data_IF_522681095785
#
_entry.id   IF_522681095785
#
_cell.length_a   1.000
_cell.length_b   1.000
_cell.length_c   1.000
_cell.angle_alpha   90.00
_cell.angle_beta   90.00
_cell.angle_gamma   90.00
#
_symmetry.space_group_name_H-M   'P 1'
#
loop_
_entity.id
_entity.type
_entity.pdbx_description
1 polymer ?
#
# COMPACT_ATOMS: atom_id res chain seq x y z
N UNK A 1 -17.40 -28.55 11.60
CA UNK A 1 -16.01 -28.55 11.20
C UNK A 1 -15.51 -27.05 10.95
N UNK A 2 -14.55 -26.20 11.87
CA UNK A 2 -14.15 -24.99 11.56
C UNK A 2 -12.81 -25.44 10.77
N UNK A 3 -12.76 -25.08 9.20
CA UNK A 3 -11.96 -25.17 8.40
C UNK A 3 -11.05 -23.98 8.77
N UNK A 4 -9.42 -25.22 8.88
CA UNK A 4 -7.86 -24.53 9.66
C UNK A 4 -7.95 -23.82 8.18
N UNK A 5 -8.26 -22.15 8.53
CA UNK A 5 -7.23 -21.23 7.21
C UNK A 5 -6.08 -21.10 7.75
N UNK A 6 -5.07 -21.84 7.82
CA UNK A 6 -3.91 -21.19 7.91
C UNK A 6 -4.11 -19.52 7.72
N UNK A 7 -4.20 -18.54 8.10
CA UNK A 7 -4.24 -17.06 8.06
C UNK A 7 -2.89 -17.15 7.66
N UNK A 8 -2.54 -16.66 6.30
CA UNK A 8 -1.08 -15.95 5.74
C UNK A 8 -1.09 -15.01 5.89
N UNK A 9 0.12 -14.30 6.60
CA UNK A 9 0.41 -13.14 6.73
C UNK A 9 1.24 -11.98 5.71
N UNK A 10 0.45 -11.37 4.61
CA UNK A 10 1.29 -10.26 3.83
C UNK A 10 2.45 -9.71 3.73
N UNK A 11 1.70 -8.50 4.88
CA UNK A 11 2.79 -7.83 5.64
C UNK A 11 2.28 -6.90 7.11
N UNK A 12 2.85 -6.25 7.69
CA UNK A 12 2.55 -5.74 8.96
C UNK A 12 3.11 -4.15 8.70
N UNK A 13 2.12 -3.07 9.41
CA UNK A 13 2.68 -1.66 9.16
C UNK A 13 2.30 -1.27 10.87
N UNK A 14 3.37 0.21 11.16
CA UNK A 14 3.27 0.54 12.26
C UNK A 14 3.02 1.67 12.47
N UNK A 15 2.39 2.62 13.59
CA UNK A 15 2.40 3.81 13.42
C UNK A 15 3.81 4.60 13.53
N UNK A 16 4.73 3.81 14.87
CA UNK A 16 6.14 4.69 15.20
C UNK A 16 6.86 3.14 16.12
N UNK A 17 7.98 3.46 15.98
CA UNK A 17 9.27 2.39 16.59
C UNK A 17 8.19 2.31 18.03
N UNK A 18 8.57 0.87 18.91
CA UNK A 18 8.09 0.73 20.19
C UNK A 18 8.84 2.02 21.10
N UNK A 19 9.67 2.74 20.73
CA UNK A 19 10.40 3.78 21.27
C UNK A 19 10.30 4.86 21.09
N UNK A 20 9.89 5.65 21.84
CA UNK A 20 9.92 5.74 23.25
C UNK A 20 8.25 4.88 23.68
N UNK A 21 8.54 4.22 24.66
CA UNK A 21 7.30 3.57 25.18
C UNK A 21 6.04 4.23 25.68
N UNK A 22 6.03 5.95 25.52
CA UNK A 22 5.40 6.41 26.38
C UNK A 22 4.14 7.27 25.03
N UNK A 23 4.39 6.73 23.65
CA UNK A 23 3.33 7.42 22.76
C UNK A 23 2.64 6.14 22.17
N UNK A 24 1.22 5.94 22.74
CA UNK A 24 0.57 5.48 22.03
C UNK A 24 0.59 4.77 20.45
N UNK A 25 0.31 3.87 20.21
CA UNK A 25 1.03 3.17 18.40
C UNK A 25 0.17 2.00 18.17
N UNK A 26 -0.25 2.18 17.06
CA UNK A 26 -1.00 1.23 16.52
C UNK A 26 0.01 0.31 15.40
N UNK A 27 -0.51 -0.98 15.53
CA UNK A 27 -0.11 -1.64 14.60
C UNK A 27 -1.14 -2.51 13.81
N UNK A 28 -1.01 -2.80 12.89
CA UNK A 28 -1.85 -3.42 11.36
C UNK A 28 -1.16 -4.50 10.64
N UNK A 29 -1.72 -5.55 10.99
CA UNK A 29 -1.85 -6.67 10.27
C UNK A 29 -2.76 -7.14 8.82
N UNK A 30 -1.92 -7.05 7.62
CA UNK A 30 -2.35 -7.78 6.28
C UNK A 30 -2.17 -8.58 6.27
N UNK A 31 -3.48 -9.68 6.27
CA UNK A 31 -3.53 -11.33 5.70
C UNK A 31 -3.96 -11.17 4.32
N UNK A 32 -3.23 -12.17 3.84
CA UNK A 32 -3.68 -13.00 2.50
C UNK A 32 -5.72 -13.23 2.28
N UNK A 33 -6.35 -12.62 1.87
CA UNK A 33 -7.89 -12.48 1.53
C UNK A 33 -7.86 -10.78 1.44
N UNK A 34 -9.32 -10.39 2.52
CA UNK A 34 -9.79 -9.69 2.58
C UNK A 34 -9.87 -9.31 3.67
N UNK A 35 -9.03 -9.68 5.10
CA UNK A 35 -8.96 -9.68 6.40
C UNK A 35 -7.62 -8.85 6.52
N UNK A 36 -7.98 -7.80 7.79
CA UNK A 36 -6.96 -6.72 7.97
C UNK A 36 -7.21 -6.93 9.81
N UNK A 37 -6.36 -7.04 10.72
CA UNK A 37 -6.21 -7.09 12.26
C UNK A 37 -5.57 -5.67 12.50
N UNK A 38 -6.10 -4.96 13.26
CA UNK A 38 -5.70 -3.65 14.14
C UNK A 38 -5.28 -3.71 15.56
N UNK A 39 -4.55 -3.60 16.62
CA UNK A 39 -3.91 -3.42 17.79
C UNK A 39 -3.67 -1.89 18.20
N UNK A 40 -3.80 -1.74 19.71
CA UNK A 40 -3.28 -0.56 19.82
C UNK A 40 -2.61 -0.62 21.46
N UNK A 41 -1.41 -1.31 21.45
CA UNK A 41 -0.91 -2.17 22.44
C UNK A 41 -0.72 -1.63 24.07
N UNK A 42 -1.05 -0.29 23.88
CA UNK A 42 -0.96 0.68 25.09
C UNK A 42 -1.94 1.08 25.20
N UNK A 43 -3.28 1.21 24.46
CA UNK A 43 -4.58 1.45 25.04
C UNK A 43 -5.16 0.27 25.12
N UNK A 44 -5.39 -0.82 24.23
CA UNK A 44 -5.92 -2.14 23.97
C UNK A 44 -5.88 -3.15 23.22
N UNK A 45 -4.85 -3.91 24.17
CA UNK A 45 -4.51 -5.28 23.68
C UNK A 45 -5.53 -5.83 22.91
N UNK A 46 -6.47 -5.75 22.71
CA UNK A 46 -7.43 -6.62 21.93
C UNK A 46 -7.31 -6.12 20.53
N UNK A 47 -7.15 -7.18 19.63
CA UNK A 47 -7.09 -7.16 18.21
C UNK A 47 -8.90 -6.70 17.97
N UNK A 48 -8.59 -5.64 17.08
CA UNK A 48 -9.98 -4.98 16.15
C UNK A 48 -9.92 -6.29 14.68
N UNK A 49 -10.42 -7.00 14.37
CA UNK A 49 -10.68 -7.55 13.25
C UNK A 49 -11.76 -6.60 11.89
N UNK A 50 -11.23 -6.63 10.60
CA UNK A 50 -11.84 -4.98 10.08
C UNK A 50 -11.67 -6.43 8.59
N UNK A 51 -12.50 -6.61 8.02
CA UNK A 51 -12.74 -7.02 6.66
C UNK A 51 -12.84 -5.82 5.78
N UNK A 52 -11.68 -5.75 4.89
CA UNK A 52 -11.65 -5.14 3.30
C UNK A 52 -13.18 -5.02 2.83
N UNK A 53 -13.11 -3.89 2.10
CA UNK A 53 -14.57 -3.90 1.51
C UNK A 53 -14.32 -4.60 -0.13
N UNK A 54 -13.18 -5.01 -0.77
CA UNK A 54 -12.92 -5.77 -1.73
C UNK A 54 -12.32 -7.37 -1.57
N UNK A 55 -12.70 -8.59 -2.22
CA UNK A 55 -11.97 -9.66 -1.96
C UNK A 55 -10.38 -9.49 -2.96
N UNK A 56 -10.26 -9.22 -3.74
CA UNK A 56 -9.43 -8.67 -4.97
C UNK A 56 -7.87 -8.09 -4.28
N UNK A 57 -8.00 -7.74 -3.00
CA UNK A 57 -6.68 -7.09 -2.15
C UNK A 57 -5.20 -8.06 -1.39
N UNK A 58 -5.27 -9.08 -2.29
CA UNK A 58 -4.66 -10.03 -2.25
C UNK A 58 -3.22 -9.88 -1.72
N UNK A 59 -2.77 -8.95 -2.98
CA UNK A 59 -1.30 -8.38 -3.12
C UNK A 59 -1.42 -6.60 -2.69
N UNK A 60 -2.19 -6.06 -1.74
CA UNK A 60 -2.12 -5.20 -1.14
C UNK A 60 -1.40 -4.71 -0.40
N UNK A 61 -0.14 -4.23 -0.59
CA UNK A 61 0.27 -3.81 1.43
C UNK A 61 -0.24 -2.81 1.97
N UNK A 62 -0.43 -2.88 3.27
CA UNK A 62 -0.65 -2.20 4.41
C UNK A 62 0.58 -1.13 4.39
N UNK A 63 0.33 -0.15 4.52
CA UNK A 63 1.17 0.78 4.63
C UNK A 63 0.49 2.07 5.70
N UNK A 64 1.19 2.56 6.98
CA UNK A 64 1.00 3.42 8.25
C UNK A 64 1.77 4.95 7.22
N UNK A 65 0.76 6.03 7.24
CA UNK A 65 1.19 7.55 6.80
C UNK A 65 1.27 7.98 7.85
N UNK A 66 2.72 8.77 8.58
CA UNK A 66 2.86 9.52 9.44
C UNK A 66 2.12 10.91 9.39
N UNK A 67 2.26 11.46 8.18
CA UNK A 67 1.90 12.75 7.98
C UNK A 67 0.21 12.70 8.12
N UNK A 68 -0.68 11.60 7.71
CA UNK A 68 -1.68 11.76 7.81
C UNK A 68 -2.52 10.80 9.01
N UNK A 69 -1.06 10.85 9.87
CA UNK A 69 -1.63 9.69 10.76
C UNK A 69 -2.81 8.56 10.88
N UNK A 70 -2.69 8.09 9.95
CA UNK A 70 -3.35 6.59 9.07
C UNK A 70 -2.65 5.77 8.31
N UNK A 71 -3.10 4.87 8.58
CA UNK A 71 -3.60 3.30 7.55
C UNK A 71 -4.28 3.05 6.34
N UNK A 72 -3.38 3.38 5.46
CA UNK A 72 -3.50 2.94 3.77
C UNK A 72 -3.66 1.52 3.05
N UNK A 73 -4.28 1.03 2.70
CA UNK A 73 -4.58 -0.10 1.77
C UNK A 73 -4.62 0.81 0.07
N UNK A 74 -3.87 0.69 -0.17
CA UNK A 74 -4.00 0.47 -1.81
C UNK A 74 -5.21 -0.78 -2.54
N UNK A 75 -6.22 -0.24 -3.25
CA UNK A 75 -6.91 -1.17 -4.12
C UNK A 75 -6.37 -1.44 -5.59
N UNK A 76 -6.40 -2.60 -5.86
CA UNK A 76 -6.06 -3.18 -7.18
C UNK A 76 -6.70 -2.42 -7.92
N UNK A 77 -5.19 -1.97 -9.21
CA UNK A 77 -5.85 -1.24 -10.19
C UNK A 77 -4.60 0.47 -9.38
N UNK A 78 -4.21 0.62 -8.15
CA UNK A 78 -3.84 1.89 -7.77
C UNK A 78 -4.71 3.24 -8.24
N UNK A 79 -6.19 2.99 -8.04
CA UNK A 79 -6.81 3.96 -8.33
C UNK A 79 -7.72 4.63 -6.79
N UNK A 80 -8.14 3.60 -5.99
CA UNK A 80 -8.33 4.30 -4.41
C UNK A 80 -7.53 3.69 -3.55
N UNK A 81 -7.98 4.57 -2.56
CA UNK A 81 -6.68 4.01 -1.56
C UNK A 81 -7.82 4.12 -0.17
N UNK A 82 -7.80 3.37 0.73
CA UNK A 82 -8.73 2.87 1.74
C UNK A 82 -7.98 3.38 2.90
N UNK A 83 -8.69 4.06 4.15
CA UNK A 83 -8.25 4.78 5.20
C UNK A 83 -8.66 3.96 6.18
N UNK A 84 -7.79 3.36 7.34
CA UNK A 84 -7.96 3.84 8.70
C UNK A 84 -7.51 4.64 9.39
N UNK A 85 -8.09 5.33 10.66
CA UNK A 85 -7.50 6.09 11.57
C UNK A 85 -7.25 4.99 12.75
N UNK A 86 -6.17 5.56 13.70
CA UNK A 86 -6.05 4.80 14.71
C UNK A 86 -7.23 4.30 15.77
N UNK A 87 -8.38 4.80 15.68
CA UNK A 87 -9.38 4.21 16.78
C UNK A 87 -9.87 3.34 16.17
N UNK A 88 -9.49 2.37 14.91
CA UNK A 88 -10.02 1.43 14.92
C UNK A 88 -11.27 0.92 14.94
N UNK A 89 -12.48 0.92 14.72
CA UNK A 89 -13.99 1.26 15.18
C UNK A 89 -14.60 -0.13 14.34
N UNK A 90 -14.78 -1.20 14.81
CA UNK A 90 -15.40 -2.34 14.32
C UNK A 90 -16.51 -1.83 13.06
N UNK A 91 -17.51 -0.58 13.53
CA UNK A 91 -18.26 -0.11 12.91
C UNK A 91 -17.95 1.04 11.74
N UNK A 92 -16.24 1.22 11.71
CA UNK A 92 -15.85 2.64 10.87
C UNK A 92 -15.49 2.05 10.27
N UNK A 93 -16.51 2.41 8.52
CA UNK A 93 -16.27 1.62 7.16
C UNK A 93 -14.81 2.96 6.95
N UNK A 94 -14.42 2.11 6.13
CA UNK A 94 -13.07 2.94 5.50
C UNK A 94 -13.31 4.40 4.59
N UNK A 95 -12.63 5.02 5.06
CA UNK A 95 -12.52 6.17 3.93
C UNK A 95 -11.80 5.57 3.11
N UNK A 96 -12.64 6.10 1.84
CA UNK A 96 -12.38 5.84 0.02
C UNK A 96 -11.49 7.40 -0.35
N UNK A 97 -10.43 7.04 -0.88
CA UNK A 97 -9.66 8.76 -1.64
C UNK A 97 -9.51 7.93 -3.02
N UNK A 98 -9.65 8.95 -3.72
CA UNK A 98 -9.53 8.58 -5.48
C UNK A 98 -8.11 8.98 -5.73
N UNK A 99 -7.28 8.10 -6.50
CA UNK A 99 -5.93 8.63 -7.08
C UNK A 99 -6.69 9.03 -8.24
N UNK A 100 -5.93 10.69 -8.68
CA UNK A 100 -6.43 10.90 -9.82
C UNK A 100 -4.87 11.15 -10.33
N UNK A 101 -4.61 10.59 -11.56
CA UNK A 101 -3.35 10.34 -11.98
C UNK A 101 -3.04 11.44 -13.27
N UNK A 102 -2.21 12.55 -13.44
CA UNK A 102 -1.77 13.30 -14.15
C UNK A 102 -0.82 13.26 -14.88
N UNK A 103 -0.49 13.72 -15.99
CA UNK A 103 0.80 13.73 -16.89
C UNK A 103 1.12 12.55 -17.28
N UNK A 104 0.56 11.72 -17.18
CA UNK A 104 0.82 10.45 -17.56
C UNK A 104 1.64 10.65 -18.87
N UNK A 105 3.10 9.86 -19.47
CA UNK A 105 3.75 10.21 -20.42
C UNK A 105 2.67 9.16 -21.94
N UNK A 106 2.90 10.16 -22.35
CA UNK A 106 2.75 9.80 -24.20
C UNK A 106 2.98 8.74 -24.64
N UNK A 107 3.03 7.34 -24.49
CA UNK A 107 2.84 6.42 -24.78
C UNK A 107 2.97 6.07 -26.05
N UNK A 108 3.76 5.67 -27.25
CA UNK A 108 3.47 4.87 -28.43
C UNK A 108 2.10 3.95 -27.99
N UNK A 109 0.99 3.51 -28.22
CA UNK A 109 -0.15 2.25 -28.57
C UNK A 109 0.58 1.14 -28.80
N UNK A 110 1.71 0.73 -29.13
CA UNK A 110 2.18 -0.73 -29.51
C UNK A 110 3.31 -0.79 -27.66
N UNK A 111 3.17 0.41 -26.91
CA UNK A 111 3.98 0.19 -25.66
C UNK A 111 3.03 -0.15 -24.67
N UNK A 112 2.10 0.51 -24.67
CA UNK A 112 0.76 0.35 -24.09
C UNK A 112 0.37 -0.76 -24.18
N UNK A 113 0.29 -1.43 -24.72
CA UNK A 113 -0.38 -3.13 -25.60
C UNK A 113 0.72 -4.29 -24.75
N UNK A 114 2.15 -3.58 -24.78
CA UNK A 114 3.14 -4.45 -23.97
C UNK A 114 2.70 -4.46 -22.95
N UNK A 115 2.84 -3.04 -21.95
CA UNK A 115 2.73 -2.80 -20.23
C UNK A 115 1.36 -3.69 -20.30
N UNK A 116 0.51 -4.00 -20.35
CA UNK A 116 -0.83 -4.08 -20.08
C UNK A 116 -0.93 -5.81 -20.24
N UNK A 117 0.35 -6.25 -21.28
CA UNK A 117 0.55 -7.55 -21.17
C UNK A 117 1.50 -8.12 -20.08
N UNK A 118 2.04 -6.89 -19.23
CA UNK A 118 3.05 -7.56 -18.28
C UNK A 118 2.50 -7.83 -16.89
N UNK A 119 3.01 -8.15 -15.59
CA UNK A 119 2.55 -8.18 -14.30
C UNK A 119 2.72 -7.13 -13.80
N UNK A 120 1.70 -6.43 -13.07
CA UNK A 120 1.59 -5.01 -13.01
C UNK A 120 1.52 -4.97 -10.89
N UNK A 121 2.42 -4.57 -10.54
CA UNK A 121 2.34 -4.65 -8.74
C UNK A 121 2.69 -3.06 -8.72
N UNK A 122 1.59 -2.66 -7.94
CA UNK A 122 1.60 -0.86 -7.65
C UNK A 122 1.65 -0.87 -5.81
N UNK A 123 2.78 -0.27 -5.50
CA UNK A 123 2.95 0.20 -4.47
C UNK A 123 2.60 1.58 -4.08
N UNK A 124 2.09 1.79 -2.62
CA UNK A 124 1.82 2.98 -2.18
C UNK A 124 2.99 3.17 -1.17
N UNK A 125 3.62 4.33 -0.95
CA UNK A 125 4.90 4.44 -0.35
C UNK A 125 4.64 6.39 0.24
N UNK A 126 5.86 6.31 1.24
CA UNK A 126 6.17 7.50 2.01
C UNK A 126 7.65 7.63 2.23
N UNK A 127 7.61 9.10 1.86
CA UNK A 127 9.18 9.32 2.51
C UNK A 127 9.38 9.74 3.44
N UNK A 128 10.63 9.83 4.17
CA UNK A 128 10.90 10.29 5.36
C UNK A 128 10.29 12.06 5.51
N UNK A 129 10.23 12.84 4.75
CA UNK A 129 9.86 14.12 4.23
C UNK A 129 8.37 14.30 4.01
N UNK A 130 7.41 12.85 4.18
CA UNK A 130 6.39 13.24 4.24
C UNK A 130 5.27 13.17 3.05
N UNK A 131 6.29 12.99 1.87
CA UNK A 131 5.72 12.93 0.76
C UNK A 131 5.34 11.72 0.14
N UNK A 132 4.06 11.49 -0.58
CA UNK A 132 3.55 10.34 -1.02
C UNK A 132 3.92 10.02 -2.50
N UNK A 133 4.01 8.92 -2.73
CA UNK A 133 4.17 8.33 -4.49
C UNK A 133 3.46 6.84 -4.44
N UNK A 134 2.98 7.22 -5.59
CA UNK A 134 2.07 6.01 -6.03
C UNK A 134 3.55 5.57 -7.70
N UNK A 135 3.49 4.11 -7.07
CA UNK A 135 4.86 3.53 -7.70
C UNK A 135 4.23 2.16 -8.72
N UNK A 136 4.10 2.43 -9.69
CA UNK A 136 3.80 1.18 -10.85
C UNK A 136 4.79 0.24 -11.32
N UNK A 137 4.68 -1.07 -10.69
CA UNK A 137 6.23 -1.79 -11.03
C UNK A 137 5.54 -2.75 -11.93
N UNK A 138 6.18 -2.81 -13.49
CA UNK A 138 5.98 -3.97 -14.27
C UNK A 138 7.00 -4.84 -14.68
N UNK A 139 6.38 -5.95 -14.22
CA UNK A 139 7.82 -6.92 -14.75
C UNK A 139 7.50 -7.66 -15.82
N UNK A 140 8.51 -8.04 -16.70
CA UNK A 140 8.46 -8.85 -17.53
C UNK A 140 9.16 -10.02 -17.69
N UNK A 141 8.60 -11.21 -17.56
CA UNK A 141 9.33 -12.56 -17.29
C UNK A 141 9.68 -13.55 -18.96
N UNK A 142 10.67 -13.71 -19.00
CA UNK A 142 10.98 -14.38 -19.81
C UNK A 142 11.38 -15.38 -19.28
N UNK A 143 11.91 -16.84 -20.85
CA UNK A 143 12.40 -17.80 -20.41
C UNK A 143 14.05 -17.85 -20.47
N UNK A 144 14.81 -16.58 -20.43
CA UNK A 144 16.05 -16.31 -20.28
C UNK A 144 16.17 -15.68 -18.57
N UNK A 145 15.45 -15.18 -18.67
CA UNK A 145 15.19 -14.74 -16.98
C UNK A 145 14.45 -13.55 -16.77
N UNK A 146 14.57 -12.97 -15.43
CA UNK A 146 14.11 -11.74 -15.13
C UNK A 146 14.71 -9.64 -15.79
N UNK A 147 13.92 -9.62 -16.81
CA UNK A 147 14.41 -8.47 -17.85
C UNK A 147 14.10 -7.01 -16.74
N UNK A 148 15.12 -5.86 -16.89
CA UNK A 148 14.53 -5.33 -16.24
C UNK A 148 13.18 -4.38 -16.15
N UNK A 149 12.81 -4.20 -14.97
CA UNK A 149 11.14 -3.82 -14.86
C UNK A 149 10.96 -1.98 -15.52
N UNK A 150 9.63 -2.16 -16.28
CA UNK A 150 9.16 -0.69 -16.22
C UNK A 150 9.04 -0.26 -15.49
N UNK A 151 8.80 1.14 -14.91
CA UNK A 151 8.51 1.27 -13.25
C UNK A 151 8.14 3.12 -13.47
N UNK A 152 6.56 3.23 -13.67
CA UNK A 152 6.37 4.62 -13.44
C UNK A 152 5.76 5.17 -12.21
N UNK A 153 6.53 6.39 -11.56
CA UNK A 153 6.47 6.82 -10.24
C UNK A 153 5.33 7.92 -10.76
N UNK A 154 4.61 8.39 -9.65
CA UNK A 154 3.99 9.40 -9.60
C UNK A 154 3.91 9.90 -8.14
N UNK A 155 4.57 11.41 -7.85
CA UNK A 155 4.20 12.26 -6.77
C UNK A 155 2.52 13.09 -6.10
N UNK A 156 2.72 12.48 -4.83
CA UNK A 156 1.08 13.68 -4.24
C UNK A 156 1.77 15.08 -4.86
N UNK A 157 0.64 16.05 -5.59
CA UNK A 157 0.31 17.22 -5.49
C UNK A 157 -0.07 17.88 -4.49
N UNK A 158 -1.47 17.74 -4.45
CA UNK A 158 -2.92 17.89 -3.35
C UNK A 158 -3.74 16.94 -3.15
N UNK A 159 -4.71 17.30 -1.92
CA UNK A 159 -5.35 16.42 -1.68
C UNK A 159 -6.90 17.54 -1.29
N UNK A 160 -8.06 16.83 -2.62
CA UNK A 160 -9.11 18.25 -2.85
C UNK A 160 -10.67 17.45 -2.83
N UNK A 161 -11.18 17.37 -1.65
CA UNK A 161 -12.80 16.58 -1.77
C UNK A 161 -12.40 15.28 -1.79
N UNK A 162 -11.61 14.23 -0.80
CA UNK A 162 -11.52 13.07 -1.40
C UNK A 162 -11.13 12.50 -2.47
N UNK A 163 -10.05 13.21 -3.32
CA UNK A 163 -9.21 13.01 -4.59
C UNK A 163 -7.72 13.24 -3.94
N UNK A 164 -6.83 12.66 -4.42
CA UNK A 164 -5.53 12.58 -4.38
C UNK A 164 -4.79 12.48 -5.45
N UNK A 165 -4.38 14.25 -5.88
CA UNK A 165 -3.71 14.67 -7.17
C UNK A 165 -1.95 14.18 -7.13
N UNK A 166 -2.24 13.17 -8.33
CA UNK A 166 -0.59 12.38 -8.29
C UNK A 166 0.16 12.76 -9.57
N UNK A 167 0.84 13.28 -9.68
CA UNK A 167 1.79 13.74 -11.05
C UNK A 167 2.73 12.99 -11.22
N UNK A 168 2.71 12.28 -12.54
CA UNK A 168 3.90 11.36 -13.06
C UNK A 168 5.36 12.10 -13.05
N UNK A 169 6.61 11.51 -12.36
CA UNK A 169 8.12 12.25 -12.36
C UNK A 169 8.82 11.16 -12.48
N UNK A 170 9.67 11.76 -13.23
CA UNK A 170 10.73 10.67 -13.59
C UNK A 170 12.02 11.50 -12.50
N UNK A 171 11.63 12.60 -11.60
CA UNK A 171 12.60 13.08 -10.53
C UNK A 171 12.21 12.52 -9.21
N UNK A 172 12.93 11.99 -8.73
CA UNK A 172 12.46 11.33 -7.23
C UNK A 172 13.46 12.03 -6.46
N UNK A 173 14.14 13.14 -6.82
CA UNK A 173 15.55 13.47 -6.36
C UNK A 173 16.38 12.14 -5.73
N UNK A 174 16.47 12.59 -4.44
CA UNK A 174 17.87 11.61 -3.48
C UNK A 174 17.35 10.28 -2.83
N UNK A 175 15.62 10.05 -3.09
CA UNK A 175 15.02 9.43 -2.66
C UNK A 175 15.52 7.93 -2.81
N UNK A 176 15.93 6.52 -2.20
CA UNK A 176 15.95 5.96 -2.87
C UNK A 176 14.48 4.46 -2.03
N UNK A 177 13.76 4.28 -3.15
CA UNK A 177 12.35 3.19 -3.02
C UNK A 177 12.90 1.71 -3.02
N UNK A 178 13.10 1.18 -1.51
CA UNK A 178 13.04 -0.38 -1.33
C UNK A 178 11.24 -1.01 -1.66
N UNK A 179 11.81 -1.83 -2.78
CA UNK A 179 10.59 -2.71 -2.70
C UNK A 179 10.29 -4.19 -2.27
N UNK A 180 9.97 -4.52 -1.19
CA UNK A 180 10.67 -5.95 -0.85
C UNK A 180 9.43 -6.95 -1.25
N UNK A 181 9.81 -7.85 -1.43
CA UNK A 181 8.69 -9.39 -1.44
C UNK A 181 9.02 -10.07 -0.66
N UNK A 182 8.29 -9.74 0.81
CA UNK A 182 8.56 -10.21 2.17
C UNK A 182 8.43 -11.83 1.87
N UNK A 183 9.54 -12.16 1.52
CA UNK A 183 10.28 -13.83 1.55
C UNK A 183 10.62 -14.47 2.89
N UNK A 184 10.06 -15.35 3.35
CA UNK A 184 10.67 -15.42 5.01
C UNK A 184 12.10 -15.04 5.29
N UNK A 185 12.06 -14.13 6.40
CA UNK A 185 12.98 -14.20 7.48
C UNK A 185 13.09 -15.05 8.86
N UNK A 186 13.82 -15.93 7.97
CA UNK A 186 13.96 -17.93 8.25
C UNK A 186 15.33 -17.31 8.64
N UNK A 187 15.82 -16.82 9.75
CA UNK A 187 17.32 -17.21 10.39
C UNK A 187 17.09 -17.15 11.36
#
# INVERSE_FOLDING_TARGET
>A
MPTCQIEVVCNVAMSSSPEPYYKDWGVGVKFLGNQLNFCRPHCDLRWTNIRTPFESWDRSNLMYSKKDERFYLLAPGGMYLCSWDLNFKKDNKPKFLELVLHNIPNLPSSLWKRLDSLCREDHWVESPSGESFLVKWYSEYTPQGFKAPTVMVFREEDTICGKRNMRYTEDIGDLCIFISKGEDFLR
#
